data_IF_421420695487
#
_entry.id   IF_421420695487
#
_cell.length_a   1.000
_cell.length_b   1.000
_cell.length_c   1.000
_cell.angle_alpha   90.00
_cell.angle_beta   90.00
_cell.angle_gamma   90.00
#
_symmetry.space_group_name_H-M   'P 1'
#
loop_
_entity.id
_entity.type
_entity.pdbx_description
1 polymer ?
#
# COMPACT_ATOMS: atom_id res chain seq x y z
N UNK A 1 -30.12 -17.88 -1.79
CA UNK A 1 -28.84 -18.98 -2.18
C UNK A 1 -28.08 -18.68 -2.97
N UNK A 2 -27.19 -17.84 -3.19
CA UNK A 2 -26.49 -17.04 -3.65
C UNK A 2 -24.52 -17.40 -3.96
N UNK A 3 -23.97 -18.59 -4.41
CA UNK A 3 -22.60 -18.19 -4.20
C UNK A 3 -21.64 -17.14 -4.29
N UNK A 4 -21.39 -16.60 -3.39
CA UNK A 4 -19.82 -15.62 -3.73
C UNK A 4 -19.01 -16.48 -3.84
N UNK A 5 -18.49 -16.05 -5.49
CA UNK A 5 -17.04 -16.47 -5.91
C UNK A 5 -15.89 -16.32 -4.80
N UNK A 6 -15.10 -17.47 -4.68
CA UNK A 6 -13.98 -17.36 -3.33
C UNK A 6 -12.85 -17.24 -4.25
N UNK A 7 -12.49 -15.90 -3.87
CA UNK A 7 -11.12 -15.45 -4.27
C UNK A 7 -10.43 -15.16 -2.96
N UNK A 8 -10.38 -16.39 -1.90
CA UNK A 8 -9.86 -16.22 -1.15
C UNK A 8 -8.13 -16.45 -1.08
N UNK A 9 -7.19 -15.63 -1.18
CA UNK A 9 -5.56 -15.58 -1.05
C UNK A 9 -6.00 -15.92 0.74
N UNK A 10 -5.19 -16.65 1.90
CA UNK A 10 -5.12 -16.82 2.95
C UNK A 10 -4.16 -15.75 3.06
N UNK A 11 -4.09 -13.97 4.00
CA UNK A 11 -3.16 -13.96 4.11
C UNK A 11 -3.55 -12.20 4.32
N UNK A 12 -4.56 -11.56 3.29
CA UNK A 12 -4.66 -9.72 3.09
C UNK A 12 -5.44 -9.52 4.54
N UNK A 13 -4.62 -8.98 5.20
CA UNK A 13 -6.15 -8.75 6.44
C UNK A 13 -5.87 -7.29 6.03
N UNK A 14 -6.71 -6.81 5.20
CA UNK A 14 -7.08 -5.23 4.78
C UNK A 14 -7.57 -4.35 5.71
N UNK A 15 -6.23 -3.96 6.89
CA UNK A 15 -6.03 -2.98 7.35
C UNK A 15 -6.70 -1.39 6.42
N UNK A 16 -7.81 -1.01 7.28
CA UNK A 16 -8.54 0.57 6.88
C UNK A 16 -7.65 1.43 6.90
N UNK A 17 -6.89 1.92 6.48
CA UNK A 17 -5.88 2.81 6.91
C UNK A 17 -6.65 3.86 7.47
N UNK A 18 -6.75 4.72 8.39
CA UNK A 18 -7.28 5.44 8.53
C UNK A 18 -7.17 7.00 7.44
N UNK A 19 -8.30 7.43 6.74
CA UNK A 19 -8.39 8.51 5.83
C UNK A 19 -7.51 9.58 5.92
N UNK A 20 -6.40 9.77 6.94
CA UNK A 20 -5.17 10.85 6.86
C UNK A 20 -4.44 10.76 5.53
N UNK A 21 -5.19 11.07 4.58
CA UNK A 21 -4.75 11.83 3.15
C UNK A 21 -4.06 10.69 2.33
N UNK A 22 -5.01 9.80 2.21
CA UNK A 22 -5.12 8.79 1.06
C UNK A 22 -5.04 9.25 -0.71
N UNK A 23 -5.68 10.52 -0.67
CA UNK A 23 -5.32 11.48 -1.24
C UNK A 23 -4.13 12.17 -1.67
N UNK A 24 -3.43 12.99 -0.83
CA UNK A 24 -2.38 13.56 -0.08
C UNK A 24 -1.35 12.39 -0.76
N UNK A 25 -1.19 11.28 -0.33
CA UNK A 25 -0.48 9.81 -0.57
C UNK A 25 -0.07 9.61 -1.82
N UNK A 26 -1.71 9.51 -2.67
CA UNK A 26 -1.50 9.44 -3.85
C UNK A 26 -1.29 11.00 -4.57
N UNK A 27 -1.07 11.63 -4.63
CA UNK A 27 -1.10 12.98 -5.29
C UNK A 27 0.44 12.95 -5.16
N UNK A 28 1.32 12.99 -3.70
CA UNK A 28 2.56 13.06 -4.03
C UNK A 28 3.27 11.40 -4.58
N UNK A 29 3.05 9.99 -4.26
CA UNK A 29 3.75 8.93 -4.18
C UNK A 29 3.48 8.72 -5.61
N UNK A 30 2.90 9.02 -6.43
CA UNK A 30 2.18 8.68 -7.66
C UNK A 30 2.78 7.37 -7.98
N UNK A 31 1.98 6.41 -8.71
CA UNK A 31 2.94 5.05 -8.93
C UNK A 31 4.17 4.73 -8.46
N UNK A 32 4.22 5.08 -7.13
CA UNK A 32 5.33 4.37 -6.17
C UNK A 32 4.50 3.46 -5.38
N UNK A 33 5.78 2.80 -4.53
CA UNK A 33 5.67 1.98 -3.15
C UNK A 33 6.45 3.04 -2.17
N UNK A 34 5.09 2.66 -1.14
CA UNK A 34 5.34 3.65 0.23
C UNK A 34 5.71 2.75 1.28
N UNK A 35 6.83 2.72 2.34
CA UNK A 35 6.75 2.25 3.48
C UNK A 35 5.93 3.12 4.70
N UNK A 36 5.27 2.15 4.61
CA UNK A 36 4.81 2.69 6.50
C UNK A 36 5.47 2.23 7.82
N UNK A 37 5.58 3.42 8.93
CA UNK A 37 5.42 2.60 9.74
C UNK A 37 4.35 2.37 10.48
N UNK A 38 4.52 2.20 11.95
CA UNK A 38 3.50 1.05 12.96
C UNK A 38 2.51 2.46 13.26
N UNK A 39 2.77 3.79 12.94
CA UNK A 39 1.62 4.75 13.61
C UNK A 39 1.14 5.37 11.76
N UNK A 40 1.60 4.58 10.88
CA UNK A 40 1.19 4.63 9.45
C UNK A 40 1.53 5.61 9.21
N UNK A 41 2.37 6.70 9.59
CA UNK A 41 3.32 7.39 8.34
C UNK A 41 4.12 7.06 7.40
N UNK A 42 4.17 7.57 6.37
CA UNK A 42 5.26 7.24 5.20
C UNK A 42 6.46 7.55 5.45
N UNK A 43 7.25 6.38 6.08
CA UNK A 43 8.59 6.46 6.22
C UNK A 43 9.71 6.38 5.22
N UNK A 44 9.46 6.24 4.01
CA UNK A 44 10.12 6.18 2.93
C UNK A 44 9.27 5.75 1.29
N UNK A 45 9.50 6.25 0.20
CA UNK A 45 9.29 5.41 -1.11
C UNK A 45 10.31 5.54 -2.38
N UNK A 46 9.60 4.61 -3.13
CA UNK A 46 10.46 4.43 -4.33
C UNK A 46 9.41 3.35 -5.58
N UNK A 47 10.02 3.81 -6.65
CA UNK A 47 9.56 2.89 -7.86
C UNK A 47 9.36 1.79 -7.70
N UNK A 48 10.58 1.22 -6.57
CA UNK A 48 10.82 -0.22 -6.87
C UNK A 48 10.87 -0.81 -5.45
N UNK A 49 9.72 -1.85 -5.14
CA UNK A 49 9.74 -2.61 -4.21
C UNK A 49 10.65 -3.70 -3.39
N UNK A 50 11.39 -3.97 -4.39
CA UNK A 50 12.47 -4.87 -3.45
C UNK A 50 13.53 -4.02 -3.19
N UNK A 51 13.72 -2.83 -3.60
CA UNK A 51 14.94 -1.78 -3.24
C UNK A 51 14.26 -1.30 -1.50
N UNK A 52 13.15 -0.84 -1.52
CA UNK A 52 12.27 -1.14 0.10
C UNK A 52 12.67 -2.03 1.41
N UNK A 53 12.05 -3.04 0.39
CA UNK A 53 12.18 -4.67 0.83
C UNK A 53 13.76 -5.00 1.36
N UNK A 54 14.50 -4.57 0.60
CA UNK A 54 15.98 -4.65 0.92
C UNK A 54 16.49 -3.93 1.89
N UNK A 55 16.00 -2.27 2.41
CA UNK A 55 16.25 -2.01 2.92
C UNK A 55 15.73 -1.70 4.39
N UNK A 56 14.40 -2.27 4.50
CA UNK A 56 13.73 -2.08 5.11
C UNK A 56 12.84 -3.63 6.18
N UNK A 57 13.65 -4.46 5.18
CA UNK A 57 12.77 -6.34 5.57
C UNK A 57 11.55 -6.43 5.63
N UNK A 58 11.19 -7.40 5.67
CA UNK A 58 9.90 -7.93 5.65
C UNK A 58 8.83 -7.63 6.59
N UNK A 59 9.54 -6.81 7.66
CA UNK A 59 8.60 -6.52 8.87
C UNK A 59 7.77 -4.75 8.66
N UNK A 60 8.11 -4.65 7.28
CA UNK A 60 7.60 -3.31 7.08
C UNK A 60 6.07 -3.52 6.30
N UNK A 61 5.08 -2.41 6.31
CA UNK A 61 4.13 -2.64 5.54
C UNK A 61 4.51 -1.67 4.30
N UNK A 62 4.12 -2.30 3.07
CA UNK A 62 4.29 -1.66 1.53
C UNK A 62 2.94 -1.39 1.22
N UNK A 63 3.05 0.08 0.36
CA UNK A 63 1.58 -0.09 -0.33
C UNK A 63 1.84 0.37 -1.75
N UNK A 64 1.33 0.07 -2.29
CA UNK A 64 1.95 1.01 -3.78
C UNK A 64 0.34 1.65 -3.92
N UNK A 65 0.48 2.86 -4.50
CA UNK A 65 0.05 4.06 -4.78
C UNK A 65 -0.29 4.35 -6.10
N UNK A 66 -1.52 3.61 -6.59
CA UNK A 66 -1.76 3.79 -7.65
C UNK A 66 -1.73 5.40 -8.31
N UNK A 67 -1.04 5.55 -9.66
CA UNK A 67 -1.40 7.19 -10.09
C UNK A 67 -2.82 6.94 -10.76
N UNK A 68 -3.56 7.87 -10.17
CA UNK A 68 -4.75 7.86 -10.70
C UNK A 68 -4.75 7.88 -12.27
N UNK A 69 -5.65 6.79 -12.64
CA UNK A 69 -6.33 6.57 -14.03
C UNK A 69 -7.39 7.68 -14.12
N UNK A 70 -7.06 8.60 -14.35
CA UNK A 70 -8.42 9.65 -14.93
C UNK A 70 -8.83 8.57 -16.35
N UNK A 71 -9.76 7.77 -15.50
CA UNK A 71 -11.02 7.30 -16.40
C UNK A 71 -12.51 8.17 -16.45
#
# INVERSE_FOLDING_TARGET
MLEAADGRRPGARWWMIPIFDAREISRQYQNEWVVLDRSLNVRDHGPVLEELQEKYGPKHTYYFVPGGSEA
#
